data_IF_036352353974
#
_entry.id   IF_036352353974
#
_cell.length_a   1.000
_cell.length_b   1.000
_cell.length_c   1.000
_cell.angle_alpha   90.00
_cell.angle_beta   90.00
_cell.angle_gamma   90.00
#
_symmetry.space_group_name_H-M   'P 1'
#
loop_
_entity.id
_entity.type
_entity.pdbx_description
1 polymer ?
#
# COMPACT_ATOMS: atom_id res chain seq x y z
N UNK A 1 -5.02 10.85 -10.88
CA UNK A 1 -5.73 9.68 -10.48
C UNK A 1 -6.71 9.74 -9.23
N UNK A 2 -7.81 9.83 -8.71
CA UNK A 2 -8.27 10.00 -7.42
C UNK A 2 -8.40 8.89 -6.52
N UNK A 3 -7.64 8.98 -5.17
CA UNK A 3 -7.32 7.85 -4.54
C UNK A 3 -8.62 6.70 -4.05
N UNK A 4 -8.87 5.63 -3.35
CA UNK A 4 -9.76 4.97 -3.90
C UNK A 4 -10.42 5.42 -2.30
N UNK A 5 -9.87 6.05 -0.85
CA UNK A 5 -10.33 6.68 0.18
C UNK A 5 -11.64 8.16 -0.53
N UNK A 6 -11.11 8.98 -1.59
CA UNK A 6 -11.53 9.70 -2.41
C UNK A 6 -12.44 9.11 -3.50
N UNK A 7 -12.71 7.99 -4.15
CA UNK A 7 -13.99 7.04 -4.11
C UNK A 7 -14.82 6.73 -3.29
N UNK A 8 -13.91 6.52 -2.40
CA UNK A 8 -15.48 5.79 -1.35
C UNK A 8 -16.03 6.87 -0.55
N UNK A 9 -15.71 8.11 -0.56
CA UNK A 9 -15.69 9.54 0.13
C UNK A 9 -16.81 9.51 -0.89
N UNK A 10 -16.62 10.18 -1.93
CA UNK A 10 -17.66 10.37 -3.29
C UNK A 10 -18.91 9.35 -3.28
N UNK A 11 -19.17 7.71 -2.83
CA UNK A 11 -19.78 7.31 -2.75
C UNK A 11 -21.09 6.98 -1.91
N UNK A 12 -20.33 8.03 -0.73
CA UNK A 12 -21.00 7.94 0.86
C UNK A 12 -21.36 9.09 0.65
N UNK A 13 -21.65 9.89 -0.08
CA UNK A 13 -21.81 11.17 -0.22
C UNK A 13 -21.62 12.08 0.34
N UNK A 14 -20.27 12.36 1.59
CA UNK A 14 -19.14 12.76 1.93
C UNK A 14 -18.82 14.02 1.60
N UNK A 15 -19.01 15.41 2.56
CA UNK A 15 -18.52 16.72 2.01
C UNK A 15 -16.68 16.60 2.23
N UNK A 16 -15.38 16.75 0.94
CA UNK A 16 -14.25 16.15 0.69
C UNK A 16 -13.87 17.49 1.53
N UNK A 17 -13.32 17.34 2.74
CA UNK A 17 -12.50 18.66 3.47
C UNK A 17 -11.07 18.16 2.17
N UNK A 18 -10.68 20.25 1.68
CA UNK A 18 -9.60 20.04 0.84
C UNK A 18 -8.83 20.06 1.88
N UNK A 19 -7.57 18.84 1.31
CA UNK A 19 -6.09 18.90 2.06
C UNK A 19 -5.69 19.84 1.36
N UNK A 20 -4.59 20.31 2.67
CA UNK A 20 -3.60 21.76 2.52
C UNK A 20 -2.82 20.92 1.98
N UNK A 21 -1.68 21.58 1.16
CA UNK A 21 -0.64 20.94 0.14
C UNK A 21 0.51 20.29 1.15
N UNK A 22 1.00 20.89 2.23
CA UNK A 22 1.36 20.16 3.25
C UNK A 22 1.08 18.66 4.27
N UNK A 23 -0.47 18.41 4.27
CA UNK A 23 -0.91 17.40 4.15
C UNK A 23 -1.05 16.16 3.40
N UNK A 24 -0.89 16.63 1.61
CA UNK A 24 -1.31 16.30 0.66
C UNK A 24 0.60 15.27 0.44
N UNK A 25 1.67 16.52 1.02
CA UNK A 25 2.80 15.83 0.80
C UNK A 25 2.98 14.63 2.11
N UNK A 26 2.58 14.78 3.24
CA UNK A 26 2.79 14.14 4.26
C UNK A 26 2.14 12.47 3.69
N UNK A 27 0.75 12.48 2.89
CA UNK A 27 0.48 11.99 2.46
C UNK A 27 1.25 10.82 0.94
N UNK A 28 1.28 11.83 0.88
CA UNK A 28 2.94 11.15 -0.73
C UNK A 28 4.27 10.76 -0.26
N UNK A 29 4.65 11.42 0.93
CA UNK A 29 5.35 10.57 1.80
C UNK A 29 5.21 9.05 2.42
N UNK A 30 4.14 8.80 2.67
CA UNK A 30 3.43 7.43 2.95
C UNK A 30 3.28 6.51 1.64
N UNK A 31 2.91 7.28 0.61
CA UNK A 31 2.90 6.58 -0.48
C UNK A 31 4.31 5.77 -0.91
N UNK A 32 5.55 6.70 -1.35
CA UNK A 32 6.92 6.78 -1.28
C UNK A 32 7.32 5.42 -0.27
N UNK A 33 7.33 5.54 1.34
CA UNK A 33 7.56 5.00 1.93
C UNK A 33 7.02 3.32 1.55
N UNK A 34 6.15 2.93 1.34
CA UNK A 34 5.04 1.99 1.17
C UNK A 34 5.83 1.30 -0.61
N UNK A 35 6.03 2.35 -1.47
CA UNK A 35 6.49 1.78 -2.54
C UNK A 35 8.03 1.36 -2.91
N UNK A 36 8.47 1.89 -1.24
CA UNK A 36 10.22 0.97 -1.02
C UNK A 36 10.00 -0.64 -0.60
N UNK A 37 8.86 -0.54 0.44
CA UNK A 37 8.23 -1.96 1.44
C UNK A 37 7.83 -2.93 -0.16
N UNK A 38 7.03 -2.31 -1.30
CA UNK A 38 6.70 -3.70 -2.09
C UNK A 38 7.95 -4.04 -3.09
N UNK A 39 8.57 -2.50 -3.06
CA UNK A 39 9.99 -3.23 -4.43
C UNK A 39 10.63 -3.83 -3.68
N UNK A 40 11.06 -3.75 -2.15
CA UNK A 40 11.87 -4.90 -1.24
C UNK A 40 11.24 -5.97 -1.54
N UNK A 41 10.15 -6.25 -1.16
CA UNK A 41 9.26 -7.43 -0.94
C UNK A 41 9.47 -8.12 -2.69
N UNK A 42 8.85 -7.31 -3.52
CA UNK A 42 9.02 -8.14 -4.70
C UNK A 42 10.90 -8.70 -5.27
N UNK A 43 11.90 -7.71 -4.70
CA UNK A 43 12.76 -8.68 -4.91
C UNK A 43 13.17 -9.65 -4.07
N UNK A 44 13.23 -9.40 -3.11
CA UNK A 44 13.58 -10.93 -2.07
C UNK A 44 12.42 -11.96 -2.69
N UNK A 45 11.47 -11.96 -3.12
CA UNK A 45 10.49 -12.57 -3.53
C UNK A 45 11.61 -13.26 -5.05
N UNK A 46 12.07 -12.31 -5.45
CA UNK A 46 12.70 -12.41 -7.31
C UNK A 46 14.20 -13.50 -6.75
N UNK A 47 14.57 -13.08 -5.36
CA UNK A 47 15.85 -13.81 -5.22
C UNK A 47 15.37 -15.37 -4.53
N UNK A 48 14.66 -15.54 -3.95
CA UNK A 48 13.66 -16.55 -3.59
C UNK A 48 13.85 -17.45 -5.13
N UNK A 49 12.95 -17.05 -6.00
CA UNK A 49 12.84 -17.43 -6.95
C UNK A 49 13.99 -18.42 -8.16
N UNK A 50 15.30 -17.83 -7.90
CA UNK A 50 16.44 -18.28 -8.52
C UNK A 50 17.03 -18.94 -7.97
N UNK A 51 16.80 -19.45 -6.83
CA UNK A 51 17.18 -20.11 -5.80
C UNK A 51 16.26 -21.62 -5.37
N UNK A 52 15.16 -21.57 -5.94
CA UNK A 52 14.27 -22.72 -6.40
C UNK A 52 14.29 -23.44 -7.31
N UNK A 53 15.20 -23.17 -8.23
CA UNK A 53 15.79 -24.27 -9.02
C UNK A 53 15.04 -25.14 -9.77
N UNK A 54 13.97 -24.23 -10.30
CA UNK A 54 12.90 -25.11 -10.93
C UNK A 54 11.61 -26.01 -10.45
N UNK A 55 12.15 -26.29 -8.68
CA UNK A 55 10.99 -27.49 -8.06
C UNK A 55 9.56 -26.70 -8.21
N UNK A 56 8.25 -26.71 -8.65
CA UNK A 56 7.30 -26.66 -9.07
C UNK A 56 6.78 -26.27 -7.63
N UNK A 57 6.78 -26.56 -6.21
CA UNK A 57 6.03 -26.34 -5.09
C UNK A 57 6.43 -25.67 -4.68
N UNK A 58 7.91 -24.95 -4.45
CA UNK A 58 8.57 -24.23 -3.95
C UNK A 58 8.18 -22.61 -4.84
N UNK A 59 8.08 -22.81 -6.23
CA UNK A 59 7.86 -21.36 -6.60
C UNK A 59 6.58 -21.22 -6.51
N UNK A 60 5.77 -22.18 -6.61
CA UNK A 60 4.25 -21.59 -6.30
C UNK A 60 4.49 -21.10 -4.42
N UNK A 61 4.77 -21.18 -3.91
CA UNK A 61 4.42 -21.04 -2.39
C UNK A 61 5.14 -20.06 -2.04
N UNK A 62 6.19 -19.35 -3.49
CA UNK A 62 6.64 -18.26 -3.08
C UNK A 62 5.84 -16.66 -3.57
N UNK A 63 5.22 -17.40 -4.68
CA UNK A 63 4.33 -16.44 -5.45
C UNK A 63 2.64 -16.40 -4.29
N UNK A 64 2.86 -17.62 -3.76
CA UNK A 64 1.67 -17.18 -2.73
C UNK A 64 1.93 -16.46 -1.74
N UNK A 65 3.21 -16.55 -0.91
CA UNK A 65 4.39 -15.67 0.34
C UNK A 65 3.79 -14.25 -0.68
N UNK A 66 4.42 -14.05 -1.51
CA UNK A 66 4.03 -12.88 -2.04
C UNK A 66 3.19 -12.13 -2.23
N UNK A 67 2.31 -12.98 -2.67
CA UNK A 67 0.81 -12.28 -2.94
C UNK A 67 0.34 -11.34 -1.42
N UNK A 68 0.37 -12.57 -1.00
CA UNK A 68 -0.49 -12.52 0.34
C UNK A 68 0.69 -10.70 1.03
N UNK A 69 1.74 -11.10 1.37
CA UNK A 69 2.88 -9.96 1.44
C UNK A 69 2.33 -8.50 0.75
N UNK A 70 2.35 -8.48 -0.56
CA UNK A 70 1.84 -7.28 -1.25
C UNK A 70 0.71 -6.71 -1.02
N UNK A 71 -0.44 -7.58 -0.33
CA UNK A 71 -1.78 -7.37 -0.05
C UNK A 71 -1.74 -7.14 1.25
N UNK A 72 -0.72 -7.07 2.36
CA UNK A 72 -0.92 -7.08 3.37
C UNK A 72 0.06 -5.50 3.48
N UNK A 73 1.15 -5.56 2.97
CA UNK A 73 1.69 -4.11 2.55
C UNK A 73 0.82 -2.70 2.41
N UNK A 74 -0.22 -3.04 1.30
CA UNK A 74 -0.91 -2.32 0.56
C UNK A 74 -2.23 -2.10 1.71
N UNK A 75 -2.64 -2.51 2.17
CA UNK A 75 -3.71 -2.36 3.52
C UNK A 75 -3.26 -1.84 4.81
N UNK A 76 -1.62 -2.30 4.82
CA UNK A 76 -1.45 -0.95 6.02
C UNK A 76 -0.97 0.14 5.61
N UNK A 77 -1.02 0.12 4.23
CA UNK A 77 -0.53 1.72 3.52
C UNK A 77 -1.90 2.84 3.46
N UNK A 78 -3.03 2.05 3.26
CA UNK A 78 -4.47 2.56 3.27
C UNK A 78 -5.13 2.73 4.84
N UNK A 79 -4.79 1.82 5.41
CA UNK A 79 -4.53 2.10 7.21
C UNK A 79 -3.92 3.18 7.67
N UNK A 80 -3.12 3.60 7.05
CA UNK A 80 -1.60 4.47 7.70
C UNK A 80 -2.60 6.04 7.51
N UNK A 81 -3.12 5.96 5.58
CA UNK A 81 -3.72 7.26 5.17
C UNK A 81 -4.50 7.63 5.92
N UNK A 82 -5.57 6.78 6.14
CA UNK A 82 -6.46 7.18 6.87
C UNK A 82 -6.93 7.59 8.07
N UNK A 83 -5.69 6.87 9.11
CA UNK A 83 -5.19 7.23 10.63
C UNK A 83 -5.06 9.03 10.16
N UNK A 84 -4.23 9.30 9.39
CA UNK A 84 -3.37 10.41 9.04
C UNK A 84 -4.43 11.26 8.61
N UNK A 85 -6.01 10.75 7.97
CA UNK A 85 -6.94 11.68 7.43
C UNK A 85 -7.75 12.39 8.97
N UNK A 86 -7.79 11.12 9.68
CA UNK A 86 -8.71 11.11 10.64
C UNK A 86 -8.18 12.55 11.75
N UNK A 87 -6.80 12.22 11.46
CA UNK A 87 -5.97 12.92 12.71
C UNK A 87 -6.03 14.31 11.82
N UNK A 88 -5.97 14.78 10.28
CA UNK A 88 -6.18 15.99 10.04
C UNK A 88 -7.58 16.76 10.13
N UNK A 89 -8.56 15.94 10.02
CA UNK A 89 -10.05 16.58 10.82
C UNK A 89 -10.20 16.73 11.74
N UNK A 90 -9.41 16.40 12.96
CA UNK A 90 -9.65 16.56 14.17
C UNK A 90 -8.86 17.20 14.46
N UNK A 91 -8.02 18.18 13.56
CA UNK A 91 -7.27 19.11 14.08
C UNK A 91 -7.41 20.62 13.75
#
# INVERSE_FOLDING_TARGET
MKSAYELAMERLGGTMQQLSDEQKEKLAAVDREFEAKLAQAKFAAQDRLKRAQADPEKIWQIQEDLEVELRSIQVQKENRKEKMRKEFNNS
#
